data_IF_342229099981
#
_entry.id   IF_342229099981
#
_cell.length_a   1.000
_cell.length_b   1.000
_cell.length_c   1.000
_cell.angle_alpha   90.00
_cell.angle_beta   90.00
_cell.angle_gamma   90.00
#
_symmetry.space_group_name_H-M   'P 1'
#
loop_
_entity.id
_entity.type
_entity.pdbx_description
1 polymer ?
#
# COMPACT_ATOMS: atom_id res chain seq x y z
N UNK A 1 -13.43 -1.39 -19.68
CA UNK A 1 -12.72 -1.23 -18.19
C UNK A 1 -11.95 -0.19 -18.37
N UNK A 2 -10.63 0.17 -19.13
CA UNK A 2 -9.71 1.04 -19.39
C UNK A 2 -10.33 2.44 -18.90
N UNK A 3 -11.88 3.15 -19.79
CA UNK A 3 -12.60 3.70 -19.70
C UNK A 3 -13.11 3.74 -18.71
N UNK A 4 -13.30 2.39 -17.57
CA UNK A 4 -13.90 2.83 -16.19
C UNK A 4 -13.00 2.94 -15.80
N UNK A 5 -11.57 2.94 -15.62
CA UNK A 5 -10.90 3.33 -14.30
C UNK A 5 -10.45 4.80 -14.08
N UNK A 6 -10.41 5.39 -15.61
CA UNK A 6 -10.45 6.63 -15.77
C UNK A 6 -11.98 7.48 -15.47
N UNK A 7 -12.94 6.89 -15.50
CA UNK A 7 -14.00 7.52 -14.71
C UNK A 7 -14.17 7.70 -13.20
N UNK A 8 -13.80 6.13 -12.82
CA UNK A 8 -13.56 6.41 -11.48
C UNK A 8 -12.57 7.34 -10.89
N UNK A 9 -11.38 7.13 -11.55
CA UNK A 9 -10.79 8.33 -10.99
C UNK A 9 -10.90 10.14 -11.31
N UNK A 10 -11.55 10.12 -12.17
CA UNK A 10 -12.40 11.61 -12.15
C UNK A 10 -13.37 11.45 -11.05
N UNK A 11 -14.40 10.77 -10.83
CA UNK A 11 -15.27 10.64 -10.20
C UNK A 11 -14.92 11.11 -8.57
N UNK A 12 -13.86 10.15 -8.34
CA UNK A 12 -13.00 10.61 -6.90
C UNK A 12 -12.20 11.41 -6.71
N UNK A 13 -12.08 12.33 -7.72
CA UNK A 13 -11.25 13.60 -7.58
C UNK A 13 -12.21 14.87 -7.48
N UNK A 14 -13.18 14.96 -8.34
CA UNK A 14 -14.59 15.57 -7.82
C UNK A 14 -15.19 15.49 -6.86
N UNK A 15 -14.91 14.71 -5.90
CA UNK A 15 -15.41 14.09 -4.81
C UNK A 15 -14.62 14.29 -3.04
N UNK A 16 -13.58 14.63 -3.28
CA UNK A 16 -12.58 14.53 -2.32
C UNK A 16 -11.95 15.58 -2.02
N UNK A 17 -11.90 15.80 -1.04
CA UNK A 17 -10.81 17.05 -0.90
C UNK A 17 -9.43 16.50 -1.01
N UNK A 18 -8.50 17.44 -1.49
CA UNK A 18 -6.92 16.70 -2.03
C UNK A 18 -6.39 16.05 -0.35
N UNK A 19 -6.30 14.63 -1.15
CA UNK A 19 -5.37 13.31 -0.41
C UNK A 19 -3.79 14.55 0.18
N UNK A 20 -3.45 14.35 1.58
CA UNK A 20 -2.83 15.44 2.17
C UNK A 20 -1.26 14.32 1.32
N UNK A 21 -0.25 15.43 1.65
CA UNK A 21 1.02 15.33 0.54
C UNK A 21 1.65 13.50 0.27
N UNK A 22 1.65 13.61 -1.10
CA UNK A 22 2.44 12.42 -1.71
C UNK A 22 3.36 12.00 -0.96
N UNK A 23 3.57 10.58 -0.83
CA UNK A 23 5.03 9.75 -0.22
C UNK A 23 6.24 10.22 -1.12
N UNK A 24 6.56 11.18 -1.61
CA UNK A 24 7.61 11.61 -3.18
C UNK A 24 8.35 11.64 -2.34
N UNK A 25 9.96 11.06 -2.61
CA UNK A 25 10.86 11.26 -2.13
C UNK A 25 11.20 10.37 -0.96
N UNK A 26 10.44 9.56 -0.54
CA UNK A 26 10.87 8.65 0.30
C UNK A 26 12.23 7.81 0.51
N UNK A 27 12.95 7.46 1.45
CA UNK A 27 14.07 6.63 1.24
C UNK A 27 13.07 5.16 0.91
N UNK A 28 13.75 4.64 -0.28
CA UNK A 28 13.17 2.86 -0.37
C UNK A 28 13.15 2.03 0.54
N UNK A 29 14.53 2.21 1.54
CA UNK A 29 14.18 1.29 2.71
C UNK A 29 13.61 2.08 3.43
N UNK A 30 13.23 3.12 3.87
CA UNK A 30 12.43 3.67 4.78
C UNK A 30 11.00 3.51 4.69
N UNK A 31 10.74 3.50 3.19
CA UNK A 31 9.37 3.10 2.87
C UNK A 31 9.52 1.42 3.30
N UNK A 32 10.37 1.20 2.86
CA UNK A 32 9.82 -0.51 3.57
C UNK A 32 9.69 -0.72 4.75
N UNK A 33 10.42 -0.17 5.32
CA UNK A 33 10.11 -0.26 6.37
C UNK A 33 8.66 0.25 7.82
N UNK A 34 8.80 1.72 7.08
CA UNK A 34 7.39 2.18 7.22
C UNK A 34 5.92 1.05 6.55
N UNK A 35 5.98 0.53 5.74
CA UNK A 35 5.69 -0.26 5.22
C UNK A 35 4.87 -1.64 5.99
N UNK A 36 6.21 -2.38 6.17
CA UNK A 36 5.89 -3.30 7.41
C UNK A 36 5.64 -2.67 8.86
N UNK A 37 6.17 -1.54 9.33
CA UNK A 37 5.03 -1.18 10.85
C UNK A 37 3.57 -0.95 10.25
N UNK A 38 3.33 -0.47 9.04
CA UNK A 38 1.83 -0.14 8.67
C UNK A 38 0.90 -1.58 8.95
N UNK A 39 1.66 -2.84 8.83
CA UNK A 39 0.32 -4.03 8.66
C UNK A 39 -0.48 -3.89 10.22
N UNK A 40 -1.59 -4.18 9.86
CA UNK A 40 -2.22 -4.54 11.16
C UNK A 40 -2.59 -3.53 12.40
N UNK A 41 -2.09 -1.67 11.76
CA UNK A 41 -2.17 -0.90 12.67
C UNK A 41 -2.93 0.81 12.27
N UNK A 42 -2.67 1.44 12.51
CA UNK A 42 -3.13 2.72 11.95
C UNK A 42 -2.61 3.83 11.53
N UNK A 43 -2.46 4.31 11.53
CA UNK A 43 -1.41 5.77 10.75
C UNK A 43 -0.38 6.48 12.04
N UNK A 44 -1.82 6.43 13.28
CA UNK A 44 -0.89 7.22 14.07
C UNK A 44 0.21 6.62 14.90
N UNK A 45 -0.34 5.13 15.06
CA UNK A 45 0.53 3.91 16.12
C UNK A 45 1.95 3.83 15.04
N UNK A 46 1.82 3.88 13.98
CA UNK A 46 2.71 3.38 12.93
C UNK A 46 3.83 4.81 13.01
N UNK A 47 3.50 5.90 12.88
CA UNK A 47 4.25 6.97 13.03
C UNK A 47 4.92 6.81 14.03
N UNK A 48 4.27 6.90 15.14
CA UNK A 48 4.94 6.88 16.57
C UNK A 48 5.63 5.89 16.29
N UNK A 49 5.70 4.29 16.24
CA UNK A 49 6.54 3.31 15.78
C UNK A 49 7.61 3.61 15.27
N UNK A 50 7.71 4.25 14.38
CA UNK A 50 8.52 4.91 12.56
C UNK A 50 9.35 5.64 14.00
N UNK A 51 9.05 6.68 14.05
CA UNK A 51 9.47 7.83 14.92
C UNK A 51 10.70 7.62 15.91
N UNK A 52 9.92 6.35 16.80
CA UNK A 52 11.02 5.89 17.95
C UNK A 52 11.89 4.84 17.72
N UNK A 53 11.67 3.83 16.31
CA UNK A 53 12.76 3.52 15.53
C UNK A 53 13.65 4.03 15.14
N UNK A 54 13.50 5.65 14.67
CA UNK A 54 14.90 6.28 13.86
C UNK A 54 15.30 7.57 15.07
N UNK A 55 14.85 7.50 16.32
CA UNK A 55 15.49 8.05 17.04
C UNK A 55 16.46 7.51 18.20
N UNK A 56 16.02 5.71 18.13
CA UNK A 56 16.90 4.58 18.83
C UNK A 56 18.00 4.51 17.73
N UNK A 57 17.76 4.39 16.34
CA UNK A 57 18.89 3.65 15.75
C UNK A 57 18.37 4.93 14.20
N UNK A 58 19.55 6.10 13.80
CA UNK A 58 19.35 7.05 13.10
C UNK A 58 19.83 6.14 11.57
N UNK A 59 20.87 5.34 11.48
CA UNK A 59 20.92 4.95 10.28
C UNK A 59 20.20 3.30 10.32
N UNK A 60 20.10 2.77 8.83
CA UNK A 60 19.78 1.57 8.61
C UNK A 60 20.56 0.97 8.86
N UNK A 61 22.23 0.99 8.84
CA UNK A 61 23.19 -0.35 9.74
C UNK A 61 23.32 -0.13 11.43
N UNK A 62 22.45 0.73 11.74
CA UNK A 62 22.50 0.71 13.38
C UNK A 62 21.05 -0.06 13.33
N UNK A 63 20.47 -0.26 12.78
CA UNK A 63 19.08 -0.91 12.90
C UNK A 63 19.61 -2.37 12.67
N UNK A 64 20.64 -2.77 11.59
CA UNK A 64 20.78 -4.38 11.49
C UNK A 64 21.81 -4.85 12.11
N UNK A 65 22.46 -3.98 12.88
CA UNK A 65 23.14 -4.48 13.28
C UNK A 65 22.65 -4.69 15.50
N UNK A 66 21.65 -3.65 15.28
CA UNK A 66 21.29 -4.10 17.11
C UNK A 66 20.53 -5.75 17.71
N UNK A 67 20.26 -5.73 19.04
CA UNK A 67 19.75 -6.99 18.87
C UNK A 67 18.26 -6.75 18.56
N UNK A 68 17.80 -7.78 18.11
CA UNK A 68 16.16 -7.76 17.68
C UNK A 68 15.19 -7.26 18.45
N UNK A 69 15.70 -7.72 20.09
CA UNK A 69 14.76 -7.30 21.17
C UNK A 69 14.52 -5.84 21.14
N UNK A 70 15.65 -5.21 20.82
CA UNK A 70 15.72 -3.55 21.07
C UNK A 70 15.09 -2.70 19.94
N UNK A 71 15.29 -3.29 19.06
CA UNK A 71 13.83 -3.44 17.86
C UNK A 71 12.74 -3.10 18.45
N UNK A 72 12.28 -4.60 18.96
CA UNK A 72 11.14 -4.80 19.20
C UNK A 72 10.22 -3.41 20.62
N UNK A 73 11.38 -3.52 21.35
CA UNK A 73 11.28 -2.71 22.23
C UNK A 73 10.68 -1.49 21.94
N UNK A 74 11.40 -1.15 20.76
CA UNK A 74 11.61 0.56 20.23
C UNK A 74 9.81 0.72 19.44
N UNK A 75 9.71 0.13 18.63
CA UNK A 75 8.34 -0.67 17.82
C UNK A 75 7.32 -0.80 18.89
N UNK A 76 7.14 -1.50 19.77
CA UNK A 76 6.28 -1.87 21.08
C UNK A 76 4.76 -0.81 20.20
N UNK A 77 4.55 0.07 20.18
CA UNK A 77 3.41 0.98 20.20
C UNK A 77 2.49 0.41 18.88
N UNK A 78 3.65 0.17 17.59
CA UNK A 78 2.77 -0.44 16.22
C UNK A 78 2.06 -1.45 16.24
N UNK A 79 2.37 -2.51 17.40
CA UNK A 79 1.59 -3.75 17.89
C UNK A 79 2.44 -4.36 16.53
N UNK A 80 2.39 -6.08 17.18
CA UNK A 80 3.00 -7.15 16.70
C UNK A 80 4.23 -7.29 16.38
N UNK A 81 5.11 -6.29 17.27
CA UNK A 81 6.11 -5.90 17.28
C UNK A 81 7.79 -6.47 17.39
N UNK A 82 7.12 -7.98 17.85
CA UNK A 82 8.02 -8.91 17.38
C UNK A 82 8.48 -9.48 16.27
N UNK A 83 6.85 -9.53 15.56
CA UNK A 83 7.14 -10.24 14.25
C UNK A 83 7.80 -9.33 13.07
N UNK A 84 7.09 -7.70 13.49
CA UNK A 84 7.62 -6.84 12.34
C UNK A 84 9.05 -6.07 13.00
N UNK A 85 9.93 -6.45 14.05
CA UNK A 85 11.43 -6.23 14.24
C UNK A 85 11.99 -7.46 13.44
N UNK A 86 11.44 -8.70 13.65
CA UNK A 86 12.17 -9.82 12.93
C UNK A 86 12.31 -9.21 11.12
N UNK A 87 11.24 -9.00 10.87
CA UNK A 87 10.57 -8.90 9.29
C UNK A 87 11.72 -7.22 8.78
N UNK A 88 11.94 -6.50 9.76
CA UNK A 88 12.43 -5.26 9.53
C UNK A 88 14.49 -6.06 9.33
N UNK A 89 14.44 -6.60 10.55
CA UNK A 89 16.15 -6.98 10.94
C UNK A 89 16.48 -7.66 9.68
N UNK A 90 15.86 -9.19 9.14
CA UNK A 90 16.21 -9.87 8.50
C UNK A 90 16.11 -9.16 6.96
N UNK A 91 15.52 -8.17 6.52
CA UNK A 91 15.06 -7.03 5.27
C UNK A 91 16.40 -6.23 5.14
N UNK A 92 16.97 -6.01 6.11
CA UNK A 92 18.02 -4.82 6.02
C UNK A 92 19.09 -5.88 6.27
N UNK A 93 19.39 -7.05 6.89
CA UNK A 93 20.53 -7.94 6.59
C UNK A 93 20.54 -8.35 5.35
N UNK A 94 19.30 -8.92 4.63
CA UNK A 94 19.34 -9.68 3.62
C UNK A 94 20.02 -8.62 2.04
N UNK A 95 19.34 -7.09 2.57
CA UNK A 95 19.68 -6.06 1.35
C UNK A 95 21.39 -5.71 1.51
N UNK A 96 21.90 -5.90 2.70
CA UNK A 96 23.43 -5.52 2.76
C UNK A 96 24.17 -6.86 2.37
N UNK A 97 23.84 -7.69 2.59
CA UNK A 97 24.34 -8.84 2.14
C UNK A 97 24.14 -9.62 0.54
N UNK A 98 23.01 -9.03 -0.22
CA UNK A 98 23.17 -9.17 -1.83
C UNK A 98 24.04 -7.74 -2.42
N UNK A 99 23.39 -6.71 -1.93
CA UNK A 99 24.23 -5.38 -2.24
C UNK A 99 25.26 -4.58 -1.62
N UNK A 100 26.22 -5.43 -1.00
CA UNK A 100 27.08 -4.71 -0.05
C UNK A 100 26.66 -3.59 0.73
N UNK A 101 25.67 -3.03 0.67
CA UNK A 101 25.20 -1.63 1.47
C UNK A 101 23.30 -1.88 1.88
N UNK A 102 23.22 -1.01 2.57
CA UNK A 102 21.60 -1.24 2.84
C UNK A 102 20.62 0.03 1.93
N UNK A 103 21.00 -0.26 0.69
CA UNK A 103 19.99 0.56 -0.27
C UNK A 103 19.12 -0.11 -1.40
N UNK A 104 18.16 0.49 -1.68
CA UNK A 104 17.40 -0.24 -2.94
C UNK A 104 17.36 0.45 -3.93
N UNK A 105 18.22 1.19 -4.45
CA UNK A 105 18.62 2.33 -5.64
C UNK A 105 18.61 1.30 -7.12
N UNK A 106 19.13 -0.25 -6.84
CA UNK A 106 19.48 -0.89 -8.03
C UNK A 106 17.70 -1.33 -8.20
N UNK A 107 16.65 -1.24 -7.64
CA UNK A 107 15.50 -1.78 -8.19
C UNK A 107 15.32 -0.71 -9.13
N UNK A 108 15.61 0.43 -9.02
CA UNK A 108 15.69 1.90 -9.86
C UNK A 108 15.77 1.44 -11.42
N UNK A 109 16.16 0.43 -11.69
CA UNK A 109 16.92 0.11 -13.40
C UNK A 109 15.79 -1.37 -13.66
N UNK A 110 15.70 -2.01 -12.75
CA UNK A 110 15.26 -3.44 -12.69
C UNK A 110 13.83 -3.13 -13.71
N UNK A 111 13.38 -4.09 -14.17
CA UNK A 111 12.19 -4.78 -14.97
C UNK A 111 10.65 -4.15 -13.74
N UNK A 112 9.85 -4.11 -13.36
CA UNK A 112 8.47 -3.81 -12.29
C UNK A 112 8.43 -5.23 -11.96
N UNK A 113 8.39 -6.14 -12.79
CA UNK A 113 7.87 -7.24 -12.21
C UNK A 113 8.95 -7.80 -11.20
N UNK A 114 10.53 -8.20 -11.91
CA UNK A 114 11.33 -8.26 -11.64
C UNK A 114 11.95 -7.37 -10.12
N UNK A 115 11.67 -6.74 -9.82
CA UNK A 115 11.60 -5.97 -9.00
C UNK A 115 10.43 -6.47 -7.41
N UNK A 116 9.53 -6.37 -7.81
CA UNK A 116 8.22 -6.82 -7.09
C UNK A 116 8.86 -8.24 -6.34
N UNK A 117 9.10 -9.30 -7.55
CA UNK A 117 9.76 -10.81 -7.19
C UNK A 117 10.57 -10.52 -6.07
N UNK A 118 12.15 -9.66 -6.08
CA UNK A 118 13.40 -9.54 -5.41
C UNK A 118 12.43 -9.01 -4.22
N UNK A 119 11.68 -7.98 -3.90
CA UNK A 119 11.22 -7.09 -3.00
C UNK A 119 10.42 -8.45 -1.94
N UNK A 120 9.30 -9.19 -2.93
CA UNK A 120 8.82 -10.45 -2.08
C UNK A 120 9.45 -11.50 -1.28
N UNK A 121 10.56 -11.58 -2.04
CA UNK A 121 11.73 -12.45 -1.21
C UNK A 121 12.30 -11.69 0.32
N UNK A 122 12.19 -10.71 0.49
CA UNK A 122 12.03 -10.83 2.05
C UNK A 122 11.18 -11.04 2.87
N UNK A 123 11.28 -11.15 4.05
CA UNK A 123 10.51 -11.57 5.00
C UNK A 123 9.50 -9.85 5.69
N UNK A 124 7.73 -10.72 4.79
CA UNK A 124 7.01 -9.94 5.76
C UNK A 124 6.68 -8.96 4.59
N UNK A 125 7.26 -9.20 3.21
CA UNK A 125 6.56 -8.50 2.04
C UNK A 125 5.94 -9.28 1.10
N UNK A 126 4.93 -8.83 1.21
CA UNK A 126 4.08 -9.29 -0.12
C UNK A 126 3.53 -8.59 -1.21
N UNK A 127 2.79 -8.92 -2.21
CA UNK A 127 2.55 -8.33 -3.15
C UNK A 127 2.66 -6.97 -3.14
N UNK A 128 1.16 -6.59 -1.97
CA UNK A 128 0.94 -5.28 -1.74
C UNK A 128 2.25 -4.17 -1.00
N UNK A 129 3.32 -5.13 -0.68
CA UNK A 129 3.87 -4.32 0.10
C UNK A 129 5.63 -3.75 -1.08
N UNK A 130 5.44 -4.69 -1.92
CA UNK A 130 6.43 -4.59 -2.96
C UNK A 130 5.58 -3.48 -3.85
N UNK A 131 4.71 -3.83 -4.32
CA UNK A 131 3.87 -2.71 -5.15
C UNK A 131 4.26 -1.15 -4.57
N UNK A 132 3.51 -1.14 -3.31
CA UNK A 132 3.63 0.18 -2.42
C UNK A 132 5.32 0.54 -2.32
N UNK A 133 6.32 0.32 -2.19
CA UNK A 133 7.70 0.11 -2.37
C UNK A 133 7.86 0.97 -4.21
N UNK A 134 7.50 0.20 -5.31
CA UNK A 134 7.87 0.41 -6.36
C UNK A 134 6.63 1.81 -6.75
N UNK A 135 5.73 1.74 -6.76
CA UNK A 135 4.36 2.88 -6.52
C UNK A 135 5.17 4.60 -5.84
N UNK A 136 5.85 4.46 -5.42
CA UNK A 136 6.14 5.60 -3.87
C UNK A 136 7.55 5.56 -3.62
N UNK A 137 8.54 5.10 -4.14
CA UNK A 137 9.74 5.41 -4.10
C UNK A 137 10.35 5.50 -5.18
N UNK A 138 9.67 4.90 -5.94
CA UNK A 138 9.98 4.86 -7.64
C UNK A 138 9.58 5.27 -8.71
N UNK A 139 8.18 5.45 -8.29
CA UNK A 139 7.13 6.32 -9.09
C UNK A 139 7.06 5.04 -10.24
N UNK A 140 6.78 3.95 -10.53
CA UNK A 140 6.45 2.84 -10.88
C UNK A 140 4.85 2.76 -11.21
N UNK A 141 4.32 2.65 -12.53
CA UNK A 141 2.19 2.44 -12.41
C UNK A 141 2.68 1.31 -11.68
N UNK A 142 2.71 1.06 -10.95
CA UNK A 142 1.80 -0.10 -9.85
C UNK A 142 0.72 0.39 -9.00
N UNK A 143 -0.37 -1.00 -8.78
CA UNK A 143 -0.99 -0.75 -8.51
C UNK A 143 -1.40 -1.56 -7.13
N UNK A 144 -1.31 -1.27 -5.68
CA UNK A 144 -1.25 -1.82 -4.94
C UNK A 144 -2.47 -1.78 -4.16
N UNK A 145 -2.95 -3.29 -3.90
CA UNK A 145 -4.50 -3.83 -3.61
C UNK A 145 -4.25 -4.34 -2.22
N UNK A 146 -5.10 -3.33 -1.35
CA UNK A 146 -5.25 -3.33 0.24
C UNK A 146 -6.61 -4.00 -0.09
N UNK A 147 -6.83 -4.89 1.34
CA UNK A 147 -8.71 -5.36 1.37
C UNK A 147 -9.73 -3.54 1.33
N UNK A 148 -9.44 -2.41 1.48
CA UNK A 148 -10.32 -1.73 0.46
C UNK A 148 -10.49 -1.33 -0.72
N UNK A 149 -8.83 -1.21 -1.44
CA UNK A 149 -8.94 -1.27 -3.15
C UNK A 149 -9.86 -2.99 -3.47
N UNK A 150 -9.65 -3.90 -2.86
CA UNK A 150 -10.00 -5.64 -3.20
C UNK A 150 -11.27 -4.97 -3.10
N UNK A 151 -12.19 -4.68 -2.03
CA UNK A 151 -13.42 -4.70 -2.11
C UNK A 151 -14.07 -3.70 -2.49
N UNK A 152 -13.64 -2.27 -3.57
CA UNK A 152 -14.29 -1.39 -4.11
C UNK A 152 -14.12 -2.35 -5.15
N UNK A 153 -13.19 -3.12 -5.72
CA UNK A 153 -13.29 -3.50 -7.27
C UNK A 153 -13.82 -4.42 -7.61
N UNK A 154 -13.90 -5.23 -6.68
CA UNK A 154 -14.96 -6.33 -6.88
C UNK A 154 -16.49 -6.25 -6.61
N UNK A 155 -16.84 -4.61 -6.10
CA UNK A 155 -18.25 -3.86 -5.87
C UNK A 155 -18.47 -3.22 -7.05
N UNK A 156 -17.55 -2.57 -7.44
CA UNK A 156 -17.78 -1.76 -9.10
C UNK A 156 -18.14 -2.84 -9.62
N UNK A 157 -17.29 -4.42 -9.86
CA UNK A 157 -17.43 -4.99 -10.78
C UNK A 157 -16.78 -5.28 -12.04
N UNK A 158 -15.68 -4.34 -11.51
CA UNK A 158 -14.39 -4.52 -12.63
C UNK A 158 -13.75 -5.51 -12.62
N UNK A 159 -13.92 -6.50 -11.56
CA UNK A 159 -12.45 -7.73 -11.08
C UNK A 159 -14.16 -8.68 -10.65
N UNK A 160 -13.48 -9.65 -10.70
CA UNK A 160 -14.18 -11.15 -10.25
C UNK A 160 -14.04 -11.33 -8.75
N UNK A 161 -15.18 -11.50 -8.05
CA UNK A 161 -15.04 -12.08 -6.61
C UNK A 161 -13.68 -12.85 -6.14
N UNK A 162 -13.61 -14.00 -7.71
CA UNK A 162 -12.53 -15.38 -6.99
C UNK A 162 -10.85 -14.38 -7.31
N UNK A 163 -11.15 -13.48 -7.74
CA UNK A 163 -9.77 -12.49 -8.36
C UNK A 163 -8.62 -12.43 -6.46
N UNK A 164 -7.80 -12.98 -6.26
CA UNK A 164 -6.84 -12.52 -5.46
C UNK A 164 -6.64 -11.06 -5.76
N UNK A 165 -5.78 -10.33 -4.26
CA UNK A 165 -5.21 -8.79 -4.57
C UNK A 165 -3.91 -8.85 -5.63
N UNK A 166 -3.13 -10.20 -5.54
CA UNK A 166 -1.95 -9.82 -6.90
C UNK A 166 -2.62 -10.27 -8.02
N UNK A 167 -3.66 -11.01 -8.19
CA UNK A 167 -4.72 -11.10 -9.68
C UNK A 167 -5.24 -9.58 -9.76
N UNK A 168 -5.45 -8.98 -9.02
CA UNK A 168 -6.80 -7.78 -8.65
C UNK A 168 -5.57 -6.58 -9.72
N UNK A 169 -4.16 -6.51 -8.79
CA UNK A 169 -3.15 -5.19 -9.11
C UNK A 169 -2.87 -5.43 -11.10
N UNK A 170 -2.82 -7.07 -10.72
CA UNK A 170 -1.99 -7.17 -12.76
C UNK A 170 -2.91 -7.05 -14.17
N UNK A 171 -4.37 -6.76 -13.00
CA UNK A 171 -5.52 -6.78 -14.40
C UNK A 171 -5.71 -5.12 -14.35
N UNK A 172 -5.14 -4.48 -13.40
CA UNK A 172 -5.62 -2.90 -13.00
C UNK A 172 -4.51 -1.49 -13.77
N UNK A 173 -2.87 -2.29 -13.49
CA UNK A 173 -1.70 -1.83 -13.82
C UNK A 173 -1.81 -1.72 -15.12
N UNK A 174 -2.12 -2.18 -16.23
CA UNK A 174 -2.55 -2.01 -18.08
C UNK A 174 -3.03 -0.61 -18.06
N UNK A 175 -3.70 -1.02 -16.99
CA UNK A 175 -5.29 0.30 -17.94
C UNK A 175 -4.91 1.93 -16.70
N UNK A 176 -3.97 1.76 -16.20
CA UNK A 176 -3.75 2.91 -15.72
C UNK A 176 -2.96 4.15 -16.43
N UNK A 177 -2.91 4.49 -17.52
CA UNK A 177 -2.71 4.93 -18.76
C UNK A 177 -3.70 6.13 -18.85
N UNK A 178 -2.98 7.52 -18.48
CA UNK A 178 -3.55 8.90 -18.28
C UNK A 178 -3.87 9.04 -16.96
N UNK A 179 -3.43 7.78 -15.72
CA UNK A 179 -4.20 8.34 -14.41
C UNK A 179 -2.76 8.16 -13.77
N UNK A 180 -2.92 9.14 -12.72
CA UNK A 180 -2.25 8.77 -11.87
C UNK A 180 -1.95 7.78 -10.30
N UNK A 181 -1.59 7.08 -10.58
CA UNK A 181 -1.43 5.38 -9.93
C UNK A 181 -1.60 5.89 -8.14
N UNK A 182 -1.05 6.93 -7.84
CA UNK A 182 -0.47 7.37 -6.65
C UNK A 182 -1.80 7.89 -5.84
N UNK A 183 -2.18 8.74 -6.43
CA UNK A 183 -3.61 9.47 -6.23
C UNK A 183 -4.67 8.49 -6.35
N UNK A 184 -4.73 7.82 -7.29
CA UNK A 184 -6.31 7.10 -7.29
C UNK A 184 -5.56 6.01 -6.41
N UNK A 185 -4.97 5.11 -5.81
CA UNK A 185 -4.48 4.73 -4.52
C UNK A 185 -4.95 5.55 -3.26
N UNK A 186 -4.63 6.32 -3.09
CA UNK A 186 -4.80 6.87 -2.25
C UNK A 186 -6.02 7.58 -2.02
N UNK A 187 -7.16 7.75 -3.05
CA UNK A 187 -8.69 8.40 -3.45
C UNK A 187 -8.90 6.94 -2.70
N UNK A 188 -8.98 5.78 -3.41
CA UNK A 188 -9.79 4.52 -3.19
C UNK A 188 -9.79 4.08 -1.45
N UNK A 189 -8.51 4.96 -1.30
CA UNK A 189 -8.20 3.84 0.51
C UNK A 189 -9.00 5.01 1.02
N UNK A 190 -8.91 6.37 0.97
CA UNK A 190 -9.97 7.27 1.21
C UNK A 190 -11.45 6.72 1.49
N UNK A 191 -12.04 6.54 0.15
CA UNK A 191 -13.08 6.15 0.25
C UNK A 191 -13.23 4.65 0.88
N UNK A 192 -12.72 3.68 1.10
CA UNK A 192 -12.40 2.58 1.19
C UNK A 192 -12.82 2.41 3.04
N UNK A 193 -12.11 3.50 3.56
CA UNK A 193 -12.22 4.09 4.81
C UNK A 193 -13.75 4.73 5.50
N UNK A 194 -13.86 6.05 4.78
CA UNK A 194 -14.97 6.95 4.86
C UNK A 194 -16.36 6.28 4.15
N UNK A 195 -16.49 5.74 3.30
CA UNK A 195 -17.98 5.60 2.40
C UNK A 195 -18.16 4.08 2.40
N UNK A 196 -17.12 3.03 1.52
CA UNK A 196 -17.76 1.96 0.93
C UNK A 196 -16.99 1.28 2.42
N UNK A 197 -17.30 0.97 3.39
CA UNK A 197 -17.04 0.21 4.59
C UNK A 197 -17.14 -0.96 4.03
N UNK A 198 -17.23 -2.01 5.27
CA UNK A 198 -17.09 -3.17 4.43
C UNK A 198 -18.06 -3.51 5.30
N UNK A 199 -19.20 -3.32 6.25
CA UNK A 199 -20.22 -3.29 6.83
C UNK A 199 -21.06 -1.79 6.52
N UNK A 200 -22.16 -1.82 6.51
CA UNK A 200 -23.12 -0.52 6.73
C UNK A 200 -22.40 0.32 5.09
N UNK A 201 -21.95 0.14 4.05
CA UNK A 201 -21.54 1.00 3.16
C UNK A 201 -22.58 2.17 3.25
N UNK A 202 -22.06 3.24 2.85
CA UNK A 202 -22.63 4.71 2.64
C UNK A 202 -23.17 4.78 1.27
N UNK A 203 -23.64 4.14 0.43
CA UNK A 203 -23.49 3.74 -0.55
C UNK A 203 -24.64 5.23 -1.66
N UNK A 204 -25.01 6.02 -0.93
CA UNK A 204 -26.00 6.83 -1.46
C UNK A 204 -24.70 8.70 -1.30
N UNK A 205 -23.65 8.29 -0.62
CA UNK A 205 -23.04 9.28 -0.28
C UNK A 205 -21.86 9.26 -1.44
N UNK A 206 -21.74 7.74 -1.87
CA UNK A 206 -20.91 7.30 -2.78
C UNK A 206 -20.78 8.31 -4.19
N UNK A 207 -19.07 8.80 -4.49
CA UNK A 207 -18.99 9.45 -5.74
C UNK A 207 -18.97 8.76 -6.87
N UNK A 208 -18.81 7.49 -6.44
CA UNK A 208 -18.79 5.99 -7.84
C UNK A 208 -20.03 5.31 -8.12
N UNK A 209 -20.84 5.98 -6.97
CA UNK A 209 -22.35 4.87 -7.14
C UNK A 209 -23.16 4.96 -8.41
N UNK A 210 -23.08 5.66 -9.45
CA UNK A 210 -23.38 5.56 -10.94
C UNK A 210 -22.60 4.37 -11.53
N UNK A 211 -21.50 4.27 -11.34
CA UNK A 211 -20.86 3.19 -12.01
C UNK A 211 -20.51 1.85 -11.38
N UNK A 212 -21.08 1.44 -10.01
CA UNK A 212 -20.56 0.78 -8.86
C UNK A 212 -22.47 0.01 -9.05
N UNK A 213 -21.96 -1.44 -9.28
CA UNK A 213 -22.67 -2.79 -9.46
C UNK A 213 -23.49 -2.87 -7.88
N UNK A 214 -22.93 -2.78 -7.27
CA UNK A 214 -23.17 -3.39 -5.38
C UNK A 214 -24.18 -2.20 -5.15
N UNK A 215 -23.73 -0.36 -5.65
CA UNK A 215 -24.45 0.70 -5.06
C UNK A 215 -25.87 0.54 -5.91
N UNK A 216 -25.88 0.09 -7.21
CA UNK A 216 -27.64 0.30 -8.17
C UNK A 216 -28.47 -0.68 -7.63
N UNK A 217 -27.60 -2.28 -6.89
CA UNK A 217 -28.58 -3.04 -6.39
C UNK A 217 -28.75 -2.96 -4.91
N UNK A 218 -27.79 -2.18 -4.40
CA UNK A 218 -28.48 -2.27 -2.95
C UNK A 218 -29.21 -1.27 -2.58
N UNK A 219 -29.99 0.03 -3.53
CA UNK A 219 -30.92 0.71 -3.73
C UNK A 219 -32.27 0.70 -4.15
N UNK A 220 -32.00 -0.41 -5.40
CA UNK A 220 -32.80 -0.46 -6.23
C UNK A 220 -33.77 -1.40 -5.18
N UNK A 221 -33.27 -2.28 -4.08
CA UNK A 221 -33.85 -3.42 -3.00
C UNK A 221 -34.35 -2.52 -1.81
N UNK A 222 -34.83 -1.23 -1.84
CA UNK A 222 -35.28 0.20 -0.81
C UNK A 222 -36.66 0.71 -1.49
N UNK A 223 -36.82 0.50 -3.04
CA UNK A 223 -37.76 1.17 -3.19
C UNK A 223 -39.22 -0.01 -4.14
#
# INVERSE_FOLDING_TARGET
VEKTIRKIYRSLQDGAASPGSSHRGIDPVDNLILTILSQNTNDELRNRAYSALKSGFPTHDLMADAPTEELERAIRVGGLSSQKSRAIKDSLLQIRKEQGSIALDFLRTSPTEDAIDILKGMRGVGDKTAAIIMLFSFGRPTFPVDTHIQRIMKRIGIVPERYSPEKIRKTIEPLLDGVDPQKLHILLIALGKQVCKARKPQCPLCPLRSLCSYGLETVGAIL
#
